data_IF_525147928613
#
_entry.id   IF_525147928613
#
_cell.length_a   1.000
_cell.length_b   1.000
_cell.length_c   1.000
_cell.angle_alpha   90.00
_cell.angle_beta   90.00
_cell.angle_gamma   90.00
#
_symmetry.space_group_name_H-M   'P 1'
#
loop_
_entity.id
_entity.type
_entity.pdbx_description
1 polymer ?
#
# COMPACT_ATOMS: atom_id res chain seq x y z
N UNK A 1 -4.92 10.87 -12.36
CA UNK A 1 -5.86 10.29 -11.95
C UNK A 1 -6.68 9.64 -12.33
N UNK A 2 -7.84 10.39 -13.33
CA UNK A 2 -8.45 9.87 -14.23
C UNK A 2 -8.54 8.14 -15.08
N UNK A 3 -6.89 7.85 -15.78
CA UNK A 3 -6.75 7.11 -16.23
C UNK A 3 -6.85 5.53 -15.16
N UNK A 4 -5.60 6.24 -14.07
CA UNK A 4 -5.80 5.73 -12.56
C UNK A 4 -7.33 5.05 -12.05
N UNK A 5 -7.78 5.56 -11.60
CA UNK A 5 -9.29 5.15 -11.45
C UNK A 5 -9.89 4.33 -12.40
N UNK A 6 -10.00 4.29 -13.38
CA UNK A 6 -10.70 3.63 -14.44
C UNK A 6 -9.91 2.25 -14.55
N UNK A 7 -8.86 1.86 -14.96
CA UNK A 7 -7.82 1.10 -15.17
C UNK A 7 -7.45 0.30 -14.22
N UNK A 8 -7.17 0.85 -12.87
CA UNK A 8 -6.75 0.17 -11.79
C UNK A 8 -7.60 0.40 -9.88
N UNK A 9 -7.79 1.00 -10.10
CA UNK A 9 -8.67 1.20 -8.59
C UNK A 9 -10.08 0.39 -8.75
N UNK A 10 -11.10 0.89 -9.97
CA UNK A 10 -12.09 0.42 -10.52
C UNK A 10 -12.08 -1.15 -10.32
N UNK A 11 -10.88 -2.17 -11.44
CA UNK A 11 -11.27 -3.08 -10.89
C UNK A 11 -10.80 -3.92 -10.09
N UNK A 12 -9.93 -3.40 -9.34
CA UNK A 12 -9.42 -4.00 -7.89
C UNK A 12 -10.97 -4.07 -6.73
N UNK A 13 -11.36 -2.66 -6.66
CA UNK A 13 -12.42 -2.49 -6.19
C UNK A 13 -14.05 -3.37 -6.48
N UNK A 14 -14.20 -3.30 -7.76
CA UNK A 14 -14.75 -4.72 -8.13
C UNK A 14 -14.73 -5.71 -8.16
N UNK A 15 -13.69 -6.60 -7.76
CA UNK A 15 -12.89 -7.70 -7.63
C UNK A 15 -12.91 -7.77 -5.94
N UNK A 16 -12.78 -7.01 -5.65
CA UNK A 16 -12.72 -7.28 -4.14
C UNK A 16 -14.43 -7.51 -3.76
N UNK A 17 -15.39 -6.41 -4.54
CA UNK A 17 -16.96 -5.99 -3.84
C UNK A 17 -17.38 -7.71 -4.34
N UNK A 18 -17.55 -7.98 -5.52
CA UNK A 18 -17.99 -9.34 -6.04
C UNK A 18 -17.42 -10.96 -5.10
N UNK A 19 -15.99 -10.38 -4.70
CA UNK A 19 -15.97 -11.73 -3.52
C UNK A 19 -16.47 -11.47 -2.11
N UNK A 20 -16.18 -9.96 -1.55
CA UNK A 20 -16.97 -9.90 -0.15
C UNK A 20 -18.44 -10.41 -0.33
N UNK A 21 -19.67 -10.17 -1.82
CA UNK A 21 -20.67 -10.70 -1.87
C UNK A 21 -20.79 -12.11 -2.04
N UNK A 22 -19.83 -12.51 -2.85
CA UNK A 22 -20.05 -14.16 -3.44
C UNK A 22 -19.27 -14.52 -2.14
N UNK A 23 -18.77 -14.62 -1.07
CA UNK A 23 -18.02 -15.26 0.21
C UNK A 23 -19.34 -15.12 1.24
N UNK A 24 -20.06 -14.28 1.39
CA UNK A 24 -21.30 -13.82 2.50
C UNK A 24 -20.92 -13.06 3.19
N UNK A 25 -19.91 -12.13 3.08
CA UNK A 25 -18.98 -11.12 3.65
C UNK A 25 -18.02 -11.54 4.86
N UNK A 26 -17.16 -12.54 3.94
CA UNK A 26 -16.29 -13.06 4.74
C UNK A 26 -15.32 -12.53 5.81
N UNK A 27 -15.26 -12.91 6.66
CA UNK A 27 -14.03 -11.87 7.66
C UNK A 27 -12.40 -11.91 7.63
N UNK A 28 -12.10 -13.21 6.55
CA UNK A 28 -10.79 -13.37 6.00
C UNK A 28 -10.37 -12.12 5.31
N UNK A 29 -11.43 -11.23 4.30
CA UNK A 29 -11.36 -10.35 3.71
C UNK A 29 -10.81 -8.62 4.20
N UNK A 30 -11.49 -8.61 5.88
CA UNK A 30 -10.28 -7.80 6.47
C UNK A 30 -11.49 -6.48 6.46
N UNK A 31 -12.22 -6.61 6.23
CA UNK A 31 -13.44 -5.45 6.80
C UNK A 31 -13.63 -5.17 7.84
N UNK A 32 -13.51 -6.04 8.52
CA UNK A 32 -13.40 -5.47 9.77
C UNK A 32 -13.01 -4.89 10.63
N UNK A 33 -13.15 -4.66 11.67
CA UNK A 33 -12.07 -3.54 12.44
C UNK A 33 -10.80 -4.34 13.31
N UNK A 34 -11.13 -5.76 13.36
CA UNK A 34 -9.97 -6.67 13.90
C UNK A 34 -10.02 -6.24 15.72
N UNK A 35 -8.50 -6.55 16.24
CA UNK A 35 -8.75 -5.57 17.46
C UNK A 35 -8.05 -3.96 16.91
N UNK A 36 -9.32 -3.68 17.33
CA UNK A 36 -9.14 -2.48 16.74
C UNK A 36 -7.78 -1.21 17.21
N UNK A 37 -7.82 -1.29 18.98
CA UNK A 37 -6.66 -1.05 19.71
C UNK A 37 -5.06 -1.40 19.30
N UNK A 38 -5.11 -2.84 18.74
CA UNK A 38 -3.73 -3.03 18.22
C UNK A 38 -3.68 -2.64 16.80
N UNK A 39 -4.41 -2.42 16.11
CA UNK A 39 -4.56 -1.80 14.42
C UNK A 39 -4.39 -0.63 14.28
N UNK A 40 -4.79 0.50 15.50
CA UNK A 40 -4.50 2.18 15.73
C UNK A 40 -2.91 2.16 16.17
N UNK A 41 -2.74 1.06 17.32
CA UNK A 41 -0.94 0.69 17.70
C UNK A 41 -0.26 0.40 16.63
N UNK A 42 -0.73 -0.54 16.07
CA UNK A 42 0.33 -0.71 14.40
C UNK A 42 0.33 0.38 13.76
N UNK A 43 -0.65 1.25 13.12
CA UNK A 43 -0.77 2.40 12.58
C UNK A 43 0.15 3.12 12.83
N UNK A 44 -0.11 3.57 14.34
CA UNK A 44 0.63 4.84 14.50
C UNK A 44 2.04 4.68 14.94
N UNK A 45 2.33 3.52 14.85
CA UNK A 45 4.15 2.72 14.92
C UNK A 45 4.59 2.92 13.18
N UNK A 46 3.89 2.27 12.51
CA UNK A 46 3.92 1.68 11.50
C UNK A 46 3.92 3.13 9.89
N UNK A 47 3.15 3.96 10.40
CA UNK A 47 2.98 4.82 9.48
C UNK A 47 4.26 5.78 9.20
N UNK A 48 4.74 6.65 10.36
CA UNK A 48 5.48 7.20 10.37
C UNK A 48 7.31 7.01 9.72
N UNK A 49 7.30 5.48 10.66
CA UNK A 49 8.38 4.77 10.03
C UNK A 49 8.23 4.26 8.36
N UNK A 50 7.34 4.17 7.87
CA UNK A 50 6.85 3.90 6.70
C UNK A 50 7.44 4.93 5.63
N UNK A 51 5.97 6.28 6.06
CA UNK A 51 6.88 7.55 5.36
C UNK A 51 8.26 7.94 5.24
N UNK A 52 8.90 7.53 6.36
CA UNK A 52 10.09 8.32 6.57
C UNK A 52 11.04 7.24 5.64
N UNK A 53 11.04 6.00 5.58
CA UNK A 53 11.99 4.97 5.28
C UNK A 53 11.93 5.19 3.61
N UNK A 54 10.37 5.32 2.73
CA UNK A 54 9.89 5.93 1.94
C UNK A 54 10.38 6.85 1.02
N UNK A 55 10.91 7.82 2.48
CA UNK A 55 11.43 9.08 1.16
C UNK A 55 12.57 8.93 1.55
N UNK A 56 13.34 8.02 2.19
CA UNK A 56 15.04 7.95 2.80
C UNK A 56 15.33 6.77 1.20
N UNK A 57 14.13 5.65 0.64
CA UNK A 57 14.60 5.27 -0.06
C UNK A 57 14.06 6.12 -1.73
N UNK A 58 13.46 6.75 -1.62
CA UNK A 58 12.96 7.89 -2.86
C UNK A 58 14.13 8.84 -2.81
N UNK A 59 14.81 8.93 -2.32
CA UNK A 59 16.22 10.04 -1.79
C UNK A 59 17.14 9.49 -2.60
N UNK A 60 17.18 7.97 -2.06
CA UNK A 60 19.04 7.34 -2.76
C UNK A 60 18.30 6.91 -4.05
N UNK A 61 17.28 6.48 -4.48
CA UNK A 61 17.07 6.22 -6.11
C UNK A 61 17.00 7.53 -6.82
N UNK A 62 16.60 8.33 -6.43
CA UNK A 62 16.73 9.86 -6.70
C UNK A 62 18.29 10.56 -7.75
N UNK A 63 18.73 10.56 -6.35
CA UNK A 63 20.40 10.88 -6.22
C UNK A 63 21.16 9.77 -7.60
N UNK A 64 20.98 8.55 -7.60
CA UNK A 64 21.01 7.11 -8.88
C UNK A 64 20.50 7.47 -10.54
N UNK A 65 19.43 7.90 -10.28
CA UNK A 65 18.64 7.90 -11.95
C UNK A 65 18.68 9.48 -12.14
N UNK A 66 19.01 11.08 -11.39
CA UNK A 66 19.01 12.33 -11.09
C UNK A 66 18.00 12.86 -11.83
N UNK A 67 17.11 12.30 -11.79
CA UNK A 67 15.56 12.90 -11.55
C UNK A 67 14.34 12.62 -10.88
N UNK A 68 13.55 13.07 -9.96
CA UNK A 68 12.07 13.07 -9.33
C UNK A 68 11.19 13.79 -9.88
N UNK A 69 9.90 13.30 -10.00
CA UNK A 69 8.35 13.75 -10.10
C UNK A 69 8.35 14.38 -8.39
N UNK A 70 8.24 15.64 -8.65
CA UNK A 70 7.61 15.96 -7.16
C UNK A 70 6.48 17.59 -7.39
N UNK A 71 5.45 17.15 -7.15
CA UNK A 71 4.41 17.90 -7.04
C UNK A 71 4.64 19.68 -7.18
N UNK A 72 3.68 20.18 -7.95
CA UNK A 72 3.69 21.46 -8.45
C UNK A 72 4.40 22.81 -7.02
N UNK A 73 3.59 22.46 -5.93
CA UNK A 73 2.65 23.04 -5.05
C UNK A 73 2.46 22.04 -3.65
N UNK A 74 2.40 23.09 -2.27
CA UNK A 74 1.45 22.26 -1.16
C UNK A 74 -0.01 21.79 -1.22
N UNK A 75 -0.68 22.33 -2.34
CA UNK A 75 -2.25 22.38 -2.81
C UNK A 75 -2.08 21.12 -3.58
N UNK A 76 -1.11 20.67 -4.71
CA UNK A 76 -0.93 19.16 -5.27
C UNK A 76 -0.05 18.30 -4.61
N UNK A 77 0.52 18.72 -3.66
CA UNK A 77 1.50 17.64 -2.87
C UNK A 77 -0.05 16.94 -1.88
N UNK A 78 -1.56 18.25 -1.33
CA UNK A 78 -2.34 17.37 -0.70
C UNK A 78 -2.96 16.80 -1.45
N UNK A 79 -3.44 17.40 -2.53
CA UNK A 79 -4.55 16.47 -3.72
C UNK A 79 -4.04 14.90 -3.78
N UNK A 80 -3.06 14.80 -3.91
CA UNK A 80 -2.05 13.29 -4.06
C UNK A 80 -2.14 12.78 -2.91
N UNK A 81 -1.91 13.44 -1.86
CA UNK A 81 -1.95 12.39 -0.21
C UNK A 81 -3.49 12.22 -0.18
N UNK A 82 -4.69 13.29 -0.50
CA UNK A 82 -5.77 12.74 -0.31
C UNK A 82 -6.09 11.61 -1.46
N UNK A 83 -5.48 11.68 -2.68
CA UNK A 83 -6.02 10.47 -3.42
C UNK A 83 -4.91 9.12 -2.84
N UNK A 84 -4.19 8.95 -2.60
CA UNK A 84 -3.41 8.26 -1.75
C UNK A 84 -4.55 7.81 -0.64
N UNK A 85 -4.76 8.19 -0.10
CA UNK A 85 -5.86 7.86 1.47
C UNK A 85 -6.94 6.71 0.80
N UNK A 86 -7.47 7.83 -0.66
CA UNK A 86 -8.70 6.05 -1.46
C UNK A 86 -7.54 4.85 -2.00
N UNK A 87 -6.63 5.20 -2.52
CA UNK A 87 -5.43 4.50 -3.65
C UNK A 87 -5.33 3.51 -2.03
N UNK A 88 -4.91 3.56 -1.42
CA UNK A 88 -4.04 2.60 -0.21
C UNK A 88 -5.07 1.79 -0.01
N UNK A 89 -5.89 1.81 0.39
CA UNK A 89 -7.45 1.01 1.17
C UNK A 89 -7.89 0.08 0.08
N UNK A 90 -8.22 0.47 -1.21
CA UNK A 90 -8.70 -0.34 -2.27
C UNK A 90 -6.73 -1.43 -2.39
N UNK A 91 -6.05 -0.81 -2.81
CA UNK A 91 -4.98 -2.07 -3.17
C UNK A 91 -4.97 -3.13 -1.82
N UNK A 92 -4.49 -2.37 -0.53
CA UNK A 92 -4.91 -3.21 -0.03
C UNK A 92 -5.90 -4.37 0.68
N UNK A 93 -6.86 -3.90 -0.03
CA UNK A 93 -8.28 -4.92 -0.29
C UNK A 93 -8.26 -5.54 -1.02
N UNK A 94 -7.48 -5.48 -2.23
CA UNK A 94 -7.07 -6.27 -3.44
C UNK A 94 -6.18 -7.28 -2.84
N UNK A 95 -5.19 -6.81 -2.81
CA UNK A 95 -3.64 -7.79 -2.20
C UNK A 95 -3.72 -8.02 -0.91
N UNK A 96 -4.37 -8.09 -0.10
CA UNK A 96 -3.95 -8.19 1.93
C UNK A 96 -5.77 -8.90 1.78
N UNK A 97 -6.99 -8.26 1.27
CA UNK A 97 -8.06 -8.74 2.08
C UNK A 97 -7.68 -9.88 0.74
N UNK A 98 -8.34 -9.90 -0.24
CA UNK A 98 -8.67 -10.96 -1.29
C UNK A 98 -7.88 -11.71 -2.10
N UNK A 99 -6.85 -11.46 -2.45
CA UNK A 99 -5.36 -12.16 -2.48
C UNK A 99 -5.13 -12.88 -1.00
N UNK A 100 -4.06 -12.03 -0.53
CA UNK A 100 -3.48 -13.07 0.95
C UNK A 100 -4.10 -13.63 1.60
N UNK A 101 -5.56 -13.39 1.85
CA UNK A 101 -6.25 -13.68 3.10
C UNK A 101 -7.18 -15.33 2.05
N UNK A 102 -7.90 -14.57 0.89
CA UNK A 102 -8.66 -16.14 -0.40
C UNK A 102 -7.50 -16.61 -0.22
N UNK A 103 -6.33 -16.54 -0.52
CA UNK A 103 -4.88 -17.81 -0.23
C UNK A 103 -4.53 -18.25 0.65
N UNK A 104 -4.56 -17.66 2.02
CA UNK A 104 -4.60 -18.21 2.85
C UNK A 104 -5.38 -19.46 3.51
N UNK A 105 -6.48 -19.07 3.13
CA UNK A 105 -7.95 -20.00 3.64
C UNK A 105 -7.14 -21.22 2.59
N UNK A 106 -7.23 -21.21 1.05
CA UNK A 106 -6.78 -22.27 0.33
C UNK A 106 -5.35 -23.11 0.57
N UNK A 107 -4.40 -22.62 0.74
CA UNK A 107 -3.27 -22.93 1.27
C UNK A 107 -2.25 -22.80 2.15
N UNK A 108 -2.69 -22.15 3.31
CA UNK A 108 -1.91 -21.36 4.28
C UNK A 108 -1.39 -20.16 4.36
N UNK A 109 -1.33 -19.44 5.50
CA UNK A 109 -0.98 -18.29 5.04
C UNK A 109 0.24 -17.71 5.26
N UNK A 110 1.02 -18.61 5.06
CA UNK A 110 2.92 -18.60 4.52
C UNK A 110 2.67 -18.43 2.82
N UNK A 111 1.95 -19.19 2.24
CA UNK A 111 1.31 -19.29 0.64
C UNK A 111 0.75 -18.32 0.24
N UNK A 112 -0.30 -17.54 0.75
CA UNK A 112 -0.93 -16.38 0.86
C UNK A 112 0.02 -15.33 0.94
N UNK A 113 0.49 -15.60 1.89
CA UNK A 113 1.79 -14.07 2.00
C UNK A 113 2.44 -13.79 0.86
N UNK A 114 3.07 -14.93 0.53
CA UNK A 114 4.38 -14.84 -0.67
C UNK A 114 3.93 -14.62 -2.08
N UNK A 115 2.59 -15.24 -2.32
CA UNK A 115 2.18 -14.87 -3.78
C UNK A 115 1.42 -13.76 -3.45
N UNK A 116 1.02 -13.31 -2.68
CA UNK A 116 -0.15 -11.66 -2.67
C UNK A 116 1.53 -10.88 -3.05
N UNK A 117 2.49 -10.80 -1.64
CA UNK A 117 3.26 -9.96 -1.75
C UNK A 117 3.97 -9.76 -3.35
N UNK A 118 4.35 -11.02 -3.67
CA UNK A 118 5.27 -11.22 -4.89
C UNK A 118 4.29 -10.46 -6.51
N UNK A 119 2.80 -10.74 -6.20
CA UNK A 119 2.30 -10.13 -7.02
C UNK A 119 1.97 -8.51 -6.68
N UNK A 120 1.82 -8.20 -5.77
CA UNK A 120 1.80 -6.91 -5.40
C UNK A 120 3.12 -6.21 -5.63
N UNK A 121 4.28 -6.83 -5.69
CA UNK A 121 5.56 -6.24 -6.38
C UNK A 121 5.69 -5.91 -7.65
N UNK A 122 5.18 -7.50 -8.20
CA UNK A 122 5.26 -7.42 -9.66
C UNK A 122 4.70 -6.77 -10.50
N UNK A 123 2.92 -6.39 -10.10
CA UNK A 123 2.13 -5.53 -10.63
C UNK A 123 2.43 -3.86 -10.88
N UNK A 124 3.38 -3.38 -10.01
CA UNK A 124 4.19 -2.02 -10.19
C UNK A 124 4.96 -2.21 -11.42
N UNK A 125 5.40 -3.52 -11.66
CA UNK A 125 5.85 -3.37 -13.11
C UNK A 125 5.08 -3.01 -14.36
N UNK A 126 3.85 -3.86 -14.48
CA UNK A 126 2.85 -3.70 -15.82
C UNK A 126 2.77 -1.88 -15.58
N UNK A 127 2.67 -1.27 -14.25
CA UNK A 127 2.61 -0.17 -14.40
C UNK A 127 3.68 0.84 -14.64
N UNK A 128 4.43 0.43 -15.62
CA UNK A 128 5.64 0.86 -16.25
C UNK A 128 7.32 1.25 -15.26
N UNK A 129 6.97 0.93 -13.81
CA UNK A 129 7.95 1.35 -12.88
C UNK A 129 9.04 0.45 -13.49
N UNK A 130 10.00 0.99 -13.16
CA UNK A 130 11.49 1.10 -13.14
C UNK A 130 11.78 -0.35 -12.24
N UNK A 131 12.98 -0.99 -12.67
CA UNK A 131 13.12 -2.20 -11.54
C UNK A 131 13.60 -1.93 -9.95
N UNK A 132 13.82 -0.95 -9.36
CA UNK A 132 14.86 -0.48 -8.52
C UNK A 132 13.21 0.28 -8.22
N UNK A 133 12.84 1.00 -8.58
CA UNK A 133 11.21 1.44 -8.00
C UNK A 133 10.53 0.31 -7.42
N UNK A 134 9.91 -0.74 -8.39
CA UNK A 134 9.59 -1.86 -8.53
C UNK A 134 9.96 -2.26 -6.78
N UNK A 135 11.04 -2.84 -7.20
CA UNK A 135 11.87 -3.57 -5.79
C UNK A 135 11.69 -2.99 -4.82
N UNK A 136 11.63 -1.47 -4.54
CA UNK A 136 11.28 -0.73 -3.06
C UNK A 136 9.75 -1.15 -2.90
N UNK A 137 8.70 -1.18 -3.35
CA UNK A 137 7.73 -1.82 -3.27
C UNK A 137 7.92 -2.65 -2.10
N UNK A 138 8.52 -3.65 -2.25
CA UNK A 138 8.52 -5.17 -1.70
C UNK A 138 9.11 -4.39 -0.04
N UNK A 139 9.48 -3.28 0.22
CA UNK A 139 10.12 -2.66 1.58
C UNK A 139 8.99 -2.43 2.13
N UNK A 140 7.29 -1.90 1.29
CA UNK A 140 6.15 -2.19 1.82
C UNK A 140 5.24 -3.42 1.73
N UNK A 141 5.53 -4.07 0.32
CA UNK A 141 4.89 -5.12 0.60
C UNK A 141 5.02 -6.33 1.69
N UNK A 142 6.51 -6.53 1.91
CA UNK A 142 6.13 -7.78 3.16
C UNK A 142 6.63 -7.46 4.36
N UNK A 143 6.30 -5.88 4.70
CA UNK A 143 5.79 -5.72 6.35
C UNK A 143 4.49 -5.83 6.04
N UNK A 144 3.48 -5.00 5.32
CA UNK A 144 2.39 -5.09 5.16
C UNK A 144 1.27 -5.77 5.08
N UNK A 145 2.39 -7.45 4.72
CA UNK A 145 1.59 -8.75 4.06
C UNK A 145 1.94 -9.64 5.31
N UNK A 146 3.52 -9.25 6.38
CA UNK A 146 3.45 -9.97 7.35
C UNK A 146 2.39 -9.13 8.79
N UNK A 147 1.92 -8.26 8.59
CA UNK A 147 1.33 -7.46 10.08
C UNK A 147 -0.07 -7.82 9.17
N UNK A 148 -0.46 -8.11 7.69
CA UNK A 148 -1.97 -8.72 8.05
C UNK A 148 -1.89 -10.13 8.53
N UNK A 149 -0.92 -10.79 8.49
CA UNK A 149 -1.08 -12.01 9.08
C UNK A 149 -0.63 -11.95 10.19
N UNK A 150 -0.16 -11.62 10.77
CA UNK A 150 0.82 -11.83 12.27
C UNK A 150 -0.03 -11.14 12.94
N UNK A 151 -0.68 -9.90 12.83
CA UNK A 151 -1.62 -9.16 13.94
C UNK A 151 -2.86 -9.62 14.69
N UNK A 152 -2.47 -9.62 16.43
CA UNK A 152 -3.42 -10.85 16.85
C UNK A 152 -4.58 -10.26 16.15
N UNK A 153 -5.73 -11.19 16.48
CA UNK A 153 -7.22 -11.39 16.04
C UNK A 153 -7.63 -11.37 14.65
N UNK A 154 -9.12 -10.81 14.76
CA UNK A 154 -9.75 -11.27 13.55
C UNK A 154 -8.85 -10.14 12.12
N UNK A 155 -8.72 -10.63 10.72
CA UNK A 155 -7.78 -9.91 10.59
C UNK A 155 -8.29 -8.67 9.80
N UNK A 156 -7.71 -7.68 9.79
CA UNK A 156 -8.50 -6.16 9.30
C UNK A 156 -7.48 -5.68 8.37
N UNK A 157 -7.53 -4.53 7.73
CA UNK A 157 -7.04 -3.77 6.75
C UNK A 157 -6.63 -2.35 6.88
N UNK A 158 -7.34 -2.17 8.75
CA UNK A 158 -7.04 -0.58 9.16
C UNK A 158 -5.83 -0.30 8.78
N UNK A 159 -5.27 -1.27 9.63
CA UNK A 159 -3.75 -0.92 10.61
C UNK A 159 -2.78 -0.92 9.22
N UNK A 160 -2.83 -1.81 8.32
CA UNK A 160 -1.88 -2.02 7.10
C UNK A 160 -2.31 -0.74 5.38
N UNK A 161 -3.73 -0.65 5.46
CA UNK A 161 -4.00 0.45 5.32
C UNK A 161 -3.74 2.09 5.34
N UNK A 162 -3.70 2.33 6.97
CA UNK A 162 -2.73 3.39 7.09
C UNK A 162 -1.76 3.20 6.51
N UNK A 163 -0.72 2.34 7.03
CA UNK A 163 0.84 2.20 7.26
C UNK A 163 0.93 2.32 5.82
N UNK A 164 0.09 1.71 4.75
CA UNK A 164 0.75 1.71 3.12
C UNK A 164 0.07 3.35 2.82
N UNK A 165 -0.88 4.11 2.96
CA UNK A 165 -1.33 5.58 2.86
C UNK A 165 0.16 6.31 3.06
N UNK A 166 0.69 5.98 4.12
CA UNK A 166 2.22 6.50 4.68
C UNK A 166 3.20 6.32 3.58
N UNK A 167 3.44 4.85 3.65
CA UNK A 167 4.58 4.50 2.89
C UNK A 167 4.24 4.94 1.21
N UNK A 168 2.98 5.40 0.45
CA UNK A 168 3.06 5.86 -0.58
C UNK A 168 3.21 6.97 -0.84
N UNK A 169 2.37 8.37 0.47
CA UNK A 169 2.71 9.09 0.30
C UNK A 169 4.61 9.61 0.61
N UNK A 170 5.02 8.98 1.41
CA UNK A 170 6.64 9.02 1.40
C UNK A 170 7.59 8.99 0.32
N UNK A 171 6.74 7.89 -0.50
CA UNK A 171 7.63 7.54 -2.09
C UNK A 171 7.26 8.73 -3.29
N UNK A 172 6.17 9.47 -2.82
CA UNK A 172 5.32 9.75 -4.45
C UNK A 172 4.86 11.06 -3.59
N UNK A 173 4.52 12.44 -4.11
CA UNK A 173 3.92 13.28 -4.09
C UNK A 173 4.44 14.12 -2.79
N UNK A 174 3.87 14.01 -1.64
CA UNK A 174 3.88 14.50 -0.27
C UNK A 174 5.30 14.54 -0.15
N UNK A 175 6.35 13.11 0.01
CA UNK A 175 7.67 12.61 0.22
C UNK A 175 8.26 13.59 -0.23
N UNK A 176 8.73 13.43 -2.02
CA UNK A 176 9.26 14.05 -2.53
C UNK A 176 9.07 15.80 -2.59
N UNK A 177 7.34 16.76 -2.68
CA UNK A 177 7.30 17.76 -2.19
C UNK A 177 8.16 17.94 -0.99
N UNK A 178 8.28 17.42 -0.05
CA UNK A 178 9.36 17.49 1.37
C UNK A 178 11.19 17.54 0.87
N UNK A 179 11.49 16.56 0.22
CA UNK A 179 12.79 16.57 0.03
C UNK A 179 13.23 17.80 -0.85
N UNK A 180 12.44 18.23 -2.31
CA UNK A 180 12.30 19.13 -2.40
C UNK A 180 12.77 20.77 -1.61
N UNK A 181 11.40 20.91 -0.33
CA UNK A 181 11.65 22.01 -0.11
C UNK A 181 12.46 21.82 1.28
N UNK A 182 12.96 20.76 1.60
CA UNK A 182 14.72 20.29 2.23
C UNK A 182 15.66 20.51 1.56
N UNK A 183 15.49 21.41 0.25
CA UNK A 183 16.71 21.74 -0.37
C UNK A 183 17.97 20.64 -0.51
N UNK A 184 17.37 18.77 -0.64
CA UNK A 184 17.87 17.56 -0.51
C UNK A 184 17.84 16.93 -1.74
N UNK A 185 17.28 17.37 -2.55
CA UNK A 185 17.28 16.92 -4.09
C UNK A 185 17.97 17.74 -4.89
#
# INVERSE_FOLDING_TARGET
MRPDILIRLLPFTAAFAIAYLASGRAGWLGLGPGRLGLQLGFAALAAPVMFAASIAVQLWLTRRRGALLVPAGADDAWFQAAFYGVNGPIEEAFFRGLMQGGLSILWGAPVGFAIATAVYVLYHRLGRWTWPDTLATALVGVPLGLAYWLLPGPPSLLGVSIAHIAATCGFLGPGPYLLRKMRLL
#
